data_IF_958179544458
#
_entry.id   IF_958179544458
#
_cell.length_a   1.000
_cell.length_b   1.000
_cell.length_c   1.000
_cell.angle_alpha   90.00
_cell.angle_beta   90.00
_cell.angle_gamma   90.00
#
_symmetry.space_group_name_H-M   'P 1'
#
loop_
_entity.id
_entity.type
_entity.pdbx_description
1 polymer ?
#
# COMPACT_ATOMS: atom_id res chain seq x y z
N UNK A 1 -9.24 -1.17 1.71
CA UNK A 1 -9.85 -1.61 1.12
C UNK A 1 -9.91 -0.72 -0.22
N UNK A 2 -10.37 -1.29 -1.59
CA UNK A 2 -10.11 0.07 -2.74
C UNK A 2 -11.32 -0.40 -3.54
N UNK A 3 -12.44 0.27 -3.60
CA UNK A 3 -13.36 -0.28 -4.58
C UNK A 3 -13.36 0.92 -5.72
N UNK A 4 -13.74 0.05 -7.38
CA UNK A 4 -14.11 1.36 -8.47
C UNK A 4 -15.27 1.45 -8.45
N UNK A 5 -15.32 2.42 -8.16
CA UNK A 5 -16.50 3.89 -8.45
C UNK A 5 -16.55 4.10 -9.79
N UNK A 6 -17.01 4.42 -10.79
CA UNK A 6 -16.91 5.00 -11.84
C UNK A 6 -15.82 5.46 -12.80
N UNK A 7 -14.80 4.32 -12.30
CA UNK A 7 -13.12 4.69 -12.91
C UNK A 7 -12.94 5.71 -12.16
N UNK A 8 -13.31 5.85 -10.73
CA UNK A 8 -12.53 6.51 -9.72
C UNK A 8 -12.50 5.38 -8.56
N UNK A 9 -11.01 5.14 -7.71
CA UNK A 9 -10.44 4.09 -6.86
C UNK A 9 -11.02 5.12 -5.44
N UNK A 10 -12.29 4.65 -4.55
CA UNK A 10 -12.68 4.98 -3.95
C UNK A 10 -12.63 4.09 -2.54
N UNK A 11 -11.73 4.70 -1.78
CA UNK A 11 -11.20 3.64 0.28
C UNK A 11 -11.98 3.63 0.77
N UNK A 12 -12.56 2.26 1.34
CA UNK A 12 -13.46 1.70 1.76
C UNK A 12 -13.25 1.25 3.30
N UNK A 13 -13.87 0.81 3.71
CA UNK A 13 -13.54 -0.14 5.06
C UNK A 13 -12.53 -0.23 6.10
N UNK A 14 -12.47 1.55 6.41
CA UNK A 14 -11.40 2.34 7.58
C UNK A 14 -11.67 1.73 8.84
N UNK A 15 -12.85 0.87 8.90
CA UNK A 15 -12.85 0.46 10.16
C UNK A 15 -11.80 -0.06 11.29
N UNK A 16 -10.75 -0.88 10.53
CA UNK A 16 -9.95 -1.27 10.90
C UNK A 16 -8.56 -0.51 10.49
N UNK A 17 -8.40 0.35 10.22
CA UNK A 17 -7.30 1.69 10.17
C UNK A 17 -6.55 2.20 11.68
N UNK A 18 -5.23 1.87 11.54
CA UNK A 18 -4.75 2.25 12.92
C UNK A 18 -4.04 3.34 13.00
N UNK A 19 -3.83 4.44 13.84
CA UNK A 19 -3.02 5.58 14.02
C UNK A 19 -1.53 5.27 13.23
N UNK A 20 -0.19 6.39 13.26
CA UNK A 20 0.78 5.87 12.94
C UNK A 20 1.52 5.31 13.72
N UNK A 21 1.37 5.92 15.47
CA UNK A 21 1.97 5.66 16.89
C UNK A 21 1.81 4.38 17.10
N UNK A 22 0.73 3.43 16.33
CA UNK A 22 0.40 2.26 16.97
C UNK A 22 1.58 1.25 16.75
N UNK A 23 1.81 0.30 17.96
CA UNK A 23 2.94 -0.65 17.63
C UNK A 23 3.01 -1.44 16.03
N UNK A 24 1.75 -1.70 15.72
CA UNK A 24 2.16 -2.40 14.22
C UNK A 24 1.95 -2.04 13.13
N UNK A 25 1.86 -0.44 12.99
CA UNK A 25 1.20 0.07 11.88
C UNK A 25 2.20 -0.07 10.89
N UNK A 26 3.69 -0.27 11.19
CA UNK A 26 4.38 -0.30 9.87
C UNK A 26 4.38 -1.35 9.43
N UNK A 27 4.35 -2.41 9.95
CA UNK A 27 4.16 -4.08 9.58
C UNK A 27 2.45 -3.87 8.68
N UNK A 28 1.30 -3.53 9.62
CA UNK A 28 0.40 -3.84 8.36
C UNK A 28 0.99 -2.64 6.89
N UNK A 29 0.94 -1.59 7.19
CA UNK A 29 1.20 -0.22 6.07
C UNK A 29 2.43 -1.44 5.07
N UNK A 30 3.40 -2.01 5.43
CA UNK A 30 4.35 -2.81 4.62
C UNK A 30 3.76 -3.77 4.13
N UNK A 31 2.71 -4.61 4.38
CA UNK A 31 1.25 -5.78 4.14
C UNK A 31 0.63 -4.85 2.56
N UNK A 32 0.17 -4.13 3.14
CA UNK A 32 -0.94 -2.84 2.52
C UNK A 32 0.01 -2.39 0.97
N UNK A 33 1.05 -1.80 0.68
CA UNK A 33 1.99 -1.55 0.09
C UNK A 33 2.19 -2.89 -1.02
N UNK A 34 2.52 -4.08 -0.13
CA UNK A 34 2.73 -5.56 -1.03
C UNK A 34 1.89 -5.97 -1.93
N UNK A 35 0.66 -6.35 -0.92
CA UNK A 35 -1.01 -6.66 -1.57
C UNK A 35 -1.15 -5.15 -2.78
N UNK A 36 -1.27 -4.21 -3.10
CA UNK A 36 -1.66 -3.26 -3.51
C UNK A 36 -0.63 -3.51 -5.14
N UNK A 37 1.01 -3.37 -4.65
CA UNK A 37 1.73 -3.72 -5.68
C UNK A 37 1.81 -5.18 -6.29
N UNK A 38 1.38 -6.29 -5.55
CA UNK A 38 1.49 -7.56 -6.27
C UNK A 38 0.17 -7.47 -7.16
N UNK A 39 -1.06 -7.27 -6.84
CA UNK A 39 -2.08 -6.72 -7.69
C UNK A 39 -2.37 -6.32 -8.89
N UNK A 40 -1.44 -4.70 -8.67
CA UNK A 40 -0.95 -3.86 -10.09
C UNK A 40 0.07 -4.28 -10.91
N UNK A 41 0.67 -5.09 -10.33
CA UNK A 41 1.82 -6.09 -10.95
C UNK A 41 1.09 -7.05 -12.22
N UNK A 42 0.26 -8.16 -11.34
CA UNK A 42 -0.69 -8.74 -12.74
C UNK A 42 -1.34 -7.91 -13.58
N UNK A 43 -1.31 -6.63 -13.23
CA UNK A 43 -2.50 -6.02 -14.05
C UNK A 43 -1.23 -5.57 -15.23
N UNK A 44 -0.13 -5.39 -14.93
CA UNK A 44 0.58 -5.06 -16.11
C UNK A 44 1.73 -4.01 -15.76
N UNK A 45 1.18 -2.91 -14.03
CA UNK A 45 1.95 -2.28 -13.73
C UNK A 45 3.81 -2.07 -13.84
N UNK A 46 4.45 -0.70 -14.74
CA UNK A 46 5.48 -0.85 -14.96
C UNK A 46 6.15 -0.67 -13.33
N UNK A 47 6.18 0.01 -12.42
CA UNK A 47 6.20 0.48 -10.94
C UNK A 47 6.95 -0.99 -10.30
N UNK A 48 8.04 -0.46 -9.69
CA UNK A 48 9.26 -1.34 -8.59
C UNK A 48 8.63 -0.83 -7.34
N UNK A 49 9.01 -1.86 -6.60
CA UNK A 49 8.68 -1.17 -5.33
C UNK A 49 9.60 0.22 -4.50
N UNK A 50 10.97 0.18 -5.44
CA UNK A 50 11.45 1.67 -4.84
C UNK A 50 11.01 2.35 -5.45
N UNK A 51 10.44 2.65 -6.36
CA UNK A 51 9.52 3.55 -7.26
C UNK A 51 8.67 3.91 -6.30
N UNK A 52 7.83 3.28 -5.53
CA UNK A 52 6.76 3.78 -4.60
C UNK A 52 7.63 4.10 -2.96
N UNK A 53 8.37 3.04 -2.71
CA UNK A 53 9.36 3.93 -1.55
C UNK A 53 9.63 5.24 -1.80
N UNK A 54 10.46 5.87 -2.49
CA UNK A 54 10.86 6.77 -3.37
C UNK A 54 9.48 7.87 -3.50
N UNK A 55 8.39 7.26 -3.55
CA UNK A 55 6.70 8.49 -3.83
C UNK A 55 7.08 8.38 -2.21
N UNK A 56 6.97 7.91 -1.15
CA UNK A 56 6.62 8.13 0.26
C UNK A 56 7.38 9.06 1.38
N UNK A 57 6.61 10.11 2.28
CA UNK A 57 7.39 11.03 2.87
C UNK A 57 7.97 10.46 4.08
N UNK A 58 8.42 9.26 3.77
CA UNK A 58 8.72 8.38 5.23
C UNK A 58 9.74 7.34 5.15
N UNK A 59 10.72 7.00 6.03
CA UNK A 59 11.16 5.52 5.69
C UNK A 59 10.43 4.54 6.10
N UNK A 60 10.33 3.45 5.45
CA UNK A 60 10.02 1.90 5.10
C UNK A 60 10.80 1.10 4.76
N UNK A 61 11.54 -0.08 5.74
CA UNK A 61 11.71 -0.99 5.33
C UNK A 61 10.66 -1.81 4.53
N UNK A 62 10.56 -1.86 3.73
CA UNK A 62 9.71 -3.32 2.80
C UNK A 62 10.78 -4.28 2.12
N UNK A 63 11.26 -4.76 3.20
CA UNK A 63 11.97 -6.15 3.02
C UNK A 63 11.74 -7.14 1.77
N UNK A 64 13.13 -6.65 0.66
CA UNK A 64 12.55 -7.12 -0.92
C UNK A 64 13.52 -8.98 -0.81
N UNK A 65 12.81 -9.46 -0.43
CA UNK A 65 13.44 -10.52 -1.03
C UNK A 65 13.02 -10.91 -2.42
#
# INVERSE_FOLDING_TARGET
NILNKDEYPVIIDVSQSVVRDHPIANELLVRDIKNIYKEFKKMGSSYSLEDIINKLEFDINLDID
#
